data_IF_982080092894
#
_entry.id   IF_982080092894
#
_cell.length_a   1.000
_cell.length_b   1.000
_cell.length_c   1.000
_cell.angle_alpha   90.00
_cell.angle_beta   90.00
_cell.angle_gamma   90.00
#
_symmetry.space_group_name_H-M   'P 1'
#
loop_
_entity.id
_entity.type
_entity.pdbx_description
1 polymer ?
#
# COMPACT_ATOMS: atom_id res chain seq x y z
N UNK A 1 -0.47 0.37 -27.17
CA UNK A 1 -1.39 0.40 -26.65
C UNK A 1 -1.46 -0.13 -25.63
N UNK A 2 -1.70 1.16 -24.26
CA UNK A 2 -1.58 0.59 -22.90
C UNK A 2 -2.94 0.53 -22.54
N UNK A 3 -3.57 -0.31 -21.72
CA UNK A 3 -4.33 -0.63 -20.68
C UNK A 3 -4.11 -0.54 -19.60
N UNK A 4 -4.36 1.49 -19.19
CA UNK A 4 -4.18 2.15 -18.20
C UNK A 4 -5.43 2.61 -17.64
N UNK A 5 -5.32 2.28 -16.08
CA UNK A 5 -6.28 3.17 -15.45
C UNK A 5 -6.06 4.62 -14.53
N UNK A 6 -5.94 5.57 -15.06
CA UNK A 6 -5.27 6.81 -14.10
C UNK A 6 -6.52 7.66 -12.95
N UNK A 7 -6.49 7.76 -12.23
CA UNK A 7 -7.09 8.94 -11.36
C UNK A 7 -6.12 9.81 -10.60
N UNK A 8 -7.02 11.16 -10.81
CA UNK A 8 -6.27 12.32 -9.92
C UNK A 8 -7.22 12.73 -8.74
N UNK A 9 -6.94 13.25 -7.75
CA UNK A 9 -7.41 13.93 -6.68
C UNK A 9 -6.98 15.32 -6.46
N UNK A 10 -7.86 16.13 -5.53
CA UNK A 10 -7.11 17.85 -4.93
C UNK A 10 -7.54 17.46 -3.52
N UNK A 11 -6.11 17.46 -2.58
CA UNK A 11 -5.86 17.08 -1.22
C UNK A 11 -5.88 18.28 -0.53
N UNK A 12 -6.14 18.95 0.01
CA UNK A 12 -6.00 19.93 1.25
C UNK A 12 -5.51 19.63 2.77
N UNK A 13 -4.02 19.00 1.94
CA UNK A 13 -2.97 18.45 3.06
C UNK A 13 -1.39 18.90 2.38
N UNK A 14 -0.45 19.18 3.29
CA UNK A 14 1.03 18.99 2.40
C UNK A 14 1.26 17.81 1.98
N UNK A 15 2.59 18.19 1.15
CA UNK A 15 2.63 16.92 0.10
C UNK A 15 3.24 15.74 1.09
N UNK A 16 4.30 16.35 2.30
CA UNK A 16 5.35 15.64 3.10
C UNK A 16 4.20 14.52 3.68
N UNK A 17 2.55 15.43 4.78
CA UNK A 17 1.90 14.53 4.93
C UNK A 17 0.96 13.48 3.95
N UNK A 18 0.82 13.62 2.99
CA UNK A 18 1.03 12.75 1.69
C UNK A 18 1.43 11.81 1.79
N UNK A 19 2.79 11.77 1.53
CA UNK A 19 3.79 11.11 1.65
C UNK A 19 4.08 9.87 2.52
N UNK A 20 3.55 10.36 4.06
CA UNK A 20 4.11 9.92 5.22
C UNK A 20 2.93 8.89 5.28
N UNK A 21 1.29 9.10 5.12
CA UNK A 21 0.19 8.27 4.66
C UNK A 21 0.62 7.35 3.55
N UNK A 22 1.09 7.49 3.23
CA UNK A 22 1.64 6.07 1.87
C UNK A 22 3.03 5.55 1.83
N UNK A 23 4.34 5.89 2.87
CA UNK A 23 5.23 4.79 2.81
C UNK A 23 5.36 4.77 4.48
N UNK A 24 4.32 5.44 5.77
CA UNK A 24 4.32 4.79 6.93
C UNK A 24 3.77 3.42 6.42
N UNK A 25 4.24 2.15 7.02
CA UNK A 25 2.91 0.88 6.93
C UNK A 25 1.61 1.03 7.98
N UNK A 26 1.76 1.41 9.04
CA UNK A 26 0.64 1.80 10.19
C UNK A 26 -0.50 2.82 9.32
N UNK A 27 -0.20 3.57 9.00
CA UNK A 27 -0.75 4.49 8.64
C UNK A 27 -1.80 4.31 7.02
N UNK A 28 -0.88 3.67 6.21
CA UNK A 28 -1.22 2.71 4.73
C UNK A 28 -2.13 1.94 4.80
N UNK A 29 -1.97 0.40 6.11
CA UNK A 29 -2.51 -0.23 6.86
C UNK A 29 -4.08 0.03 7.06
N UNK A 30 -4.02 1.43 7.95
CA UNK A 30 -5.43 2.11 8.04
C UNK A 30 -6.36 2.34 6.95
N UNK A 31 -5.99 3.11 6.08
CA UNK A 31 -6.42 3.35 5.01
C UNK A 31 -6.99 2.07 3.76
N UNK A 32 -6.25 1.20 3.72
CA UNK A 32 -6.72 -0.11 2.83
C UNK A 32 -7.33 -1.07 3.39
N UNK A 33 -7.25 -1.02 4.68
CA UNK A 33 -7.80 -1.94 5.87
C UNK A 33 -6.73 -3.31 5.61
N UNK A 34 -5.64 -3.12 6.19
CA UNK A 34 -4.42 -3.98 6.20
C UNK A 34 -3.82 -3.81 7.50
N UNK A 35 -3.48 -5.01 8.11
CA UNK A 35 -2.79 -5.11 9.15
C UNK A 35 -1.43 -5.73 8.81
N UNK A 36 0.21 -4.45 8.52
CA UNK A 36 0.52 -4.26 7.79
C UNK A 36 1.77 -5.63 8.88
N UNK A 37 2.59 -6.21 8.54
CA UNK A 37 3.58 -7.24 9.57
C UNK A 37 4.97 -6.30 9.40
N UNK A 38 5.28 -5.45 9.07
CA UNK A 38 6.30 -4.14 9.19
C UNK A 38 6.36 -3.16 8.35
N UNK A 39 7.70 -2.44 8.14
CA UNK A 39 7.61 -1.23 7.47
C UNK A 39 7.62 -1.93 6.10
N UNK A 40 7.72 -0.76 5.10
CA UNK A 40 7.97 -1.12 3.69
C UNK A 40 9.83 -1.10 3.67
N UNK A 41 10.07 -1.97 2.54
CA UNK A 41 11.68 -1.95 2.57
C UNK A 41 11.66 -2.21 1.28
N UNK A 42 12.72 -1.76 0.61
CA UNK A 42 12.82 -2.07 -0.64
C UNK A 42 13.86 -3.28 -1.34
N UNK A 43 13.17 -3.70 -2.48
CA UNK A 43 13.52 -5.17 -2.76
C UNK A 43 12.62 -5.95 -1.83
N UNK A 44 12.08 -6.10 -0.39
CA UNK A 44 11.07 -7.33 0.36
C UNK A 44 10.14 -7.17 -0.19
N UNK A 45 9.20 -8.37 -0.37
CA UNK A 45 7.43 -8.39 -0.23
C UNK A 45 7.34 -7.71 0.99
N UNK A 46 5.84 -6.87 1.20
CA UNK A 46 5.23 -6.34 1.95
C UNK A 46 4.27 -7.01 2.30
N UNK A 47 3.69 -7.54 3.49
CA UNK A 47 2.76 -7.89 3.73
C UNK A 47 2.28 -8.02 4.84
N UNK A 48 0.35 -8.35 5.00
CA UNK A 48 -0.07 -7.93 5.98
C UNK A 48 -1.73 -8.61 5.98
N UNK A 49 -2.05 -8.56 6.74
CA UNK A 49 -3.55 -9.02 7.24
C UNK A 49 -4.68 -8.51 6.48
N UNK A 50 -5.47 -8.84 5.80
CA UNK A 50 -6.78 -7.93 5.25
C UNK A 50 -7.72 -7.63 6.52
N UNK A 51 -8.20 -6.60 6.59
CA UNK A 51 -9.23 -6.76 7.76
C UNK A 51 -10.56 -6.29 6.97
N UNK A 52 -10.70 -6.34 5.74
CA UNK A 52 -12.04 -6.10 5.16
C UNK A 52 -12.81 -8.05 5.75
N UNK A 53 -13.96 -7.44 6.08
CA UNK A 53 -14.92 -8.23 6.38
C UNK A 53 -15.22 -9.08 4.92
N UNK A 54 -15.07 -10.52 5.44
CA UNK A 54 -15.49 -11.38 4.45
C UNK A 54 -14.07 -11.61 3.72
N UNK A 55 -12.71 -11.13 3.89
CA UNK A 55 -11.60 -11.24 3.17
C UNK A 55 -10.52 -11.61 4.17
N UNK A 56 -10.58 -11.73 5.40
CA UNK A 56 -10.04 -11.74 6.42
C UNK A 56 -8.57 -13.18 6.37
N UNK A 57 -9.25 -14.04 5.62
CA UNK A 57 -8.44 -15.56 4.91
C UNK A 57 -7.55 -15.27 3.96
N UNK A 58 -7.36 -14.03 3.42
CA UNK A 58 -6.96 -13.81 2.60
C UNK A 58 -5.11 -12.94 3.11
N UNK A 59 -4.40 -13.08 2.55
CA UNK A 59 -2.78 -12.52 2.96
C UNK A 59 -2.97 -11.23 1.61
N UNK A 60 -2.28 -10.10 1.84
CA UNK A 60 -2.25 -9.29 1.41
C UNK A 60 -0.84 -9.12 1.12
N UNK A 61 -0.07 -9.01 -0.43
CA UNK A 61 1.40 -9.68 -0.63
C UNK A 61 1.61 -8.15 -2.22
N UNK A 62 2.31 -7.48 -1.45
CA UNK A 62 2.78 -6.81 -2.70
C UNK A 62 4.57 -7.01 -3.18
N UNK A 63 4.58 -7.58 -3.95
CA UNK A 63 6.22 -7.53 -4.84
C UNK A 63 6.51 -6.47 -5.31
N UNK A 64 6.87 -5.28 -4.28
CA UNK A 64 8.00 -4.39 -4.68
C UNK A 64 8.82 -4.68 -5.95
N UNK A 65 8.83 -3.50 -6.67
CA UNK A 65 9.48 -4.36 -7.87
C UNK A 65 10.79 -5.35 -7.84
N UNK A 66 10.69 -6.41 -8.08
CA UNK A 66 11.46 -7.66 -7.90
C UNK A 66 11.85 -8.04 -9.68
N UNK A 67 11.25 -6.88 -10.60
CA UNK A 67 11.52 -7.27 -11.77
C UNK A 67 12.25 -6.52 -13.08
N UNK A 68 13.33 -5.67 -12.27
CA UNK A 68 13.84 -4.86 -12.63
C UNK A 68 15.59 -4.78 -12.63
N UNK A 69 15.64 -6.40 -12.99
CA UNK A 69 17.00 -6.85 -13.12
C UNK A 69 17.48 -7.73 -13.99
#
# INVERSE_FOLDING_TARGET
MSDRIEKSIELKAPSARVWRALTDHREFGEWFRVEMDGPFVVGKVARGRILHPGYEHLTWRNYGDSALN
#
